data_IF_950545717286
#
_entry.id   IF_950545717286
#
_cell.length_a   1.000
_cell.length_b   1.000
_cell.length_c   1.000
_cell.angle_alpha   90.00
_cell.angle_beta   90.00
_cell.angle_gamma   90.00
#
_symmetry.space_group_name_H-M   'P 1'
#
loop_
_entity.id
_entity.type
_entity.pdbx_description
1 polymer ?
#
# COMPACT_ATOMS: atom_id res chain seq x y z
N UNK A 1 4.80 13.12 -10.81
CA UNK A 1 4.28 12.00 -9.49
C UNK A 1 3.25 12.24 -9.51
N UNK A 2 1.96 11.05 -9.68
CA UNK A 2 0.57 11.29 -9.60
C UNK A 2 0.56 11.69 -7.84
N UNK A 3 -0.80 12.17 -7.39
CA UNK A 3 -1.32 12.28 -6.53
C UNK A 3 -2.04 11.75 -5.92
N UNK A 4 -2.12 10.88 -4.55
CA UNK A 4 -2.60 10.27 -3.98
C UNK A 4 -3.65 10.74 -3.06
N UNK A 5 -4.52 10.48 -2.27
CA UNK A 5 -4.96 10.87 -1.44
C UNK A 5 -5.94 9.67 -0.50
N UNK A 6 -5.90 9.34 0.76
CA UNK A 6 -6.45 8.80 1.19
C UNK A 6 -8.09 9.26 2.00
N UNK A 7 -8.80 8.63 1.73
CA UNK A 7 -10.47 9.29 1.51
C UNK A 7 -10.90 8.43 2.79
N UNK A 8 -10.28 7.49 3.43
CA UNK A 8 -11.05 6.65 4.32
C UNK A 8 -10.31 6.51 5.60
N UNK A 9 -10.71 6.86 6.64
CA UNK A 9 -9.81 7.03 8.01
C UNK A 9 -9.09 6.02 8.31
N UNK A 10 -7.91 5.83 8.81
CA UNK A 10 -7.00 4.90 8.68
C UNK A 10 -6.04 5.03 9.50
N UNK A 11 -5.32 4.50 10.92
CA UNK A 11 -4.71 4.39 11.60
C UNK A 11 -3.39 3.70 10.68
N UNK A 12 -1.97 4.02 10.25
CA UNK A 12 -0.86 3.79 10.05
C UNK A 12 0.33 5.10 10.13
N UNK A 13 1.30 4.64 9.98
CA UNK A 13 2.83 5.74 10.23
C UNK A 13 2.65 6.84 9.02
N UNK A 14 2.36 6.28 7.63
CA UNK A 14 2.96 7.03 6.66
C UNK A 14 1.65 7.89 6.27
N UNK A 15 0.32 7.88 6.39
CA UNK A 15 -0.65 8.28 5.97
C UNK A 15 -1.61 9.01 7.05
N UNK A 16 -1.48 10.81 6.83
CA UNK A 16 -1.70 11.51 7.56
C UNK A 16 -3.37 11.32 7.59
N UNK A 17 -3.50 12.29 8.89
CA UNK A 17 -5.19 12.80 9.24
C UNK A 17 -5.82 13.16 7.95
N UNK A 18 -5.36 14.21 7.51
CA UNK A 18 -5.27 15.10 6.27
C UNK A 18 -6.11 14.07 5.37
N UNK A 19 -5.36 12.66 4.85
CA UNK A 19 -5.21 11.97 3.73
C UNK A 19 -4.22 11.61 3.03
N UNK A 20 -3.11 12.55 3.17
CA UNK A 20 -2.04 12.50 2.94
C UNK A 20 -0.85 11.44 3.00
N UNK A 21 -0.29 11.04 1.79
CA UNK A 21 0.12 9.78 1.57
C UNK A 21 1.72 9.61 1.37
N UNK A 22 2.14 9.14 2.17
CA UNK A 22 4.02 9.03 2.05
C UNK A 22 4.31 7.60 1.67
N UNK A 23 4.03 7.81 0.00
CA UNK A 23 4.52 6.30 -0.60
C UNK A 23 6.49 6.31 -0.67
N UNK A 24 6.84 5.91 0.39
CA UNK A 24 8.49 5.71 0.41
C UNK A 24 9.56 5.14 -0.95
N UNK A 25 8.59 5.07 -1.68
CA UNK A 25 9.52 5.54 -3.23
C UNK A 25 9.26 6.18 -4.14
N UNK A 26 10.38 6.78 -4.12
CA UNK A 26 10.77 7.95 -5.46
C UNK A 26 9.82 7.53 -6.67
N UNK A 27 8.84 8.04 -7.39
CA UNK A 27 8.16 7.88 -8.62
C UNK A 27 9.28 8.14 -9.56
N UNK A 28 9.44 7.07 -10.59
CA UNK A 28 9.96 7.66 -12.14
C UNK A 28 9.15 7.17 -13.35
N UNK A 29 9.23 8.19 -14.14
CA UNK A 29 7.52 7.73 -15.22
C UNK A 29 8.15 6.45 -15.90
N UNK A 30 9.13 5.54 -15.59
CA UNK A 30 8.83 4.16 -16.20
C UNK A 30 7.77 3.38 -15.13
N UNK A 31 7.84 4.06 -13.87
CA UNK A 31 7.15 3.26 -12.58
C UNK A 31 5.50 3.75 -12.91
N UNK A 32 4.89 2.15 -13.75
CA UNK A 32 3.17 2.69 -13.84
C UNK A 32 2.43 3.02 -12.57
N UNK A 33 1.19 3.11 -12.47
CA UNK A 33 0.09 3.50 -11.91
C UNK A 33 0.05 1.73 -11.26
N UNK A 34 -0.45 1.02 -11.66
CA UNK A 34 -0.52 -0.20 -11.62
C UNK A 34 0.48 -0.70 -10.08
N UNK A 35 2.42 -0.25 -10.48
CA UNK A 35 3.06 -0.17 -8.86
C UNK A 35 2.57 0.28 -7.82
N UNK A 36 2.10 1.64 -8.11
CA UNK A 36 1.41 2.62 -6.79
C UNK A 36 0.30 1.87 -6.33
N UNK A 37 -0.47 1.21 -7.14
CA UNK A 37 -1.82 0.34 -6.23
C UNK A 37 -1.36 -0.37 -5.41
N UNK A 38 0.03 -1.35 -5.96
CA UNK A 38 0.20 -2.26 -5.62
C UNK A 38 1.44 -2.10 -4.06
N UNK A 39 1.90 -0.85 -4.07
CA UNK A 39 2.21 0.11 -3.15
C UNK A 39 1.38 0.01 -2.17
N UNK A 40 0.30 0.67 -2.39
CA UNK A 40 -0.38 0.75 -1.26
C UNK A 40 -1.67 -0.29 -0.63
N UNK A 41 -1.65 -1.20 -1.80
CA UNK A 41 -2.16 -2.46 -1.31
C UNK A 41 -1.29 -2.91 0.37
N UNK A 42 -0.23 -2.58 -0.05
CA UNK A 42 0.81 -3.51 1.17
C UNK A 42 0.99 -2.21 2.34
N UNK A 43 0.76 -1.02 2.06
CA UNK A 43 0.34 0.14 2.90
C UNK A 43 -0.74 -0.47 3.92
N UNK A 44 -1.64 -0.43 3.57
CA UNK A 44 -3.22 -1.20 3.72
C UNK A 44 -2.93 -2.16 5.09
N UNK A 45 -2.18 -3.30 4.38
CA UNK A 45 -2.00 -4.91 5.35
C UNK A 45 -0.40 -4.45 6.29
N UNK A 46 -0.22 -3.00 6.28
CA UNK A 46 1.37 -3.03 7.12
C UNK A 46 2.63 -3.55 6.79
N UNK A 47 2.22 -3.83 5.74
CA UNK A 47 3.38 -5.01 4.71
C UNK A 47 4.69 -4.03 4.11
N UNK A 48 4.12 -2.87 4.49
CA UNK A 48 5.08 -1.51 3.66
C UNK A 48 4.53 -0.19 4.54
N UNK A 49 5.56 0.37 5.16
CA UNK A 49 5.89 1.48 5.84
C UNK A 49 7.03 2.11 6.28
N UNK A 50 7.32 3.11 6.50
CA UNK A 50 8.16 3.90 6.78
C UNK A 50 8.12 4.49 8.46
N UNK A 51 9.56 4.15 8.90
CA UNK A 51 9.37 4.86 10.65
C UNK A 51 9.96 5.65 11.14
N UNK A 52 11.14 6.52 9.95
CA UNK A 52 12.12 7.49 9.69
C UNK A 52 10.92 8.52 10.08
N UNK A 53 10.31 9.15 8.80
CA UNK A 53 9.39 10.05 9.04
C UNK A 53 7.82 10.06 9.16
N UNK A 54 7.34 9.51 10.11
CA UNK A 54 5.98 9.43 9.86
C UNK A 54 5.17 10.63 9.99
N UNK A 55 4.23 10.18 9.53
CA UNK A 55 2.79 11.30 9.74
C UNK A 55 1.98 11.41 10.97
N UNK A 56 1.84 9.79 11.45
CA UNK A 56 1.50 9.67 12.76
C UNK A 56 2.58 8.82 13.83
N UNK A 57 2.45 9.27 14.77
CA UNK A 57 3.40 8.91 15.53
C UNK A 57 2.56 7.82 16.35
N UNK A 58 1.58 7.59 16.71
CA UNK A 58 0.76 6.82 17.52
C UNK A 58 0.91 5.71 16.62
N UNK A 59 0.80 5.69 15.20
CA UNK A 59 0.78 4.85 14.37
C UNK A 59 2.14 3.89 14.39
N UNK A 60 3.10 5.06 14.37
CA UNK A 60 4.99 4.75 14.53
C UNK A 60 4.87 3.78 15.93
N UNK A 61 4.60 4.15 17.02
CA UNK A 61 4.45 3.66 18.42
C UNK A 61 4.17 2.23 18.31
N UNK A 62 2.96 2.39 18.10
CA UNK A 62 2.34 1.18 17.88
C UNK A 62 2.89 -0.34 17.18
N UNK A 63 3.21 0.21 16.10
CA UNK A 63 4.18 -0.70 14.99
C UNK A 63 5.48 -1.36 16.17
N UNK A 64 6.54 -0.05 16.56
CA UNK A 64 7.35 -0.75 17.62
C UNK A 64 7.51 -1.78 18.36
N UNK A 65 5.75 -1.71 18.56
CA UNK A 65 5.46 -2.35 20.16
C UNK A 65 4.89 -4.10 19.71
N UNK A 66 5.00 -3.81 18.52
CA UNK A 66 3.93 -4.90 18.18
C UNK A 66 4.66 -5.64 16.53
N UNK A 67 6.04 -5.03 15.94
CA UNK A 67 6.55 -5.55 14.64
C UNK A 67 6.39 -6.98 14.53
N UNK A 68 6.74 -7.81 15.47
CA UNK A 68 6.63 -9.65 15.58
C UNK A 68 4.90 -10.13 14.97
N UNK A 69 4.53 -9.83 15.45
CA UNK A 69 2.61 -9.89 15.76
C UNK A 69 1.96 -9.29 14.61
N UNK A 70 2.28 -8.33 14.51
CA UNK A 70 1.80 -7.32 13.41
C UNK A 70 0.73 -8.02 12.29
N UNK A 71 1.95 -9.15 12.06
CA UNK A 71 1.04 -10.06 10.53
C UNK A 71 0.36 -11.15 11.01
N UNK A 72 0.19 -11.10 12.40
CA UNK A 72 -1.23 -12.11 13.05
C UNK A 72 -2.60 -11.35 13.35
N UNK A 73 -2.24 -10.33 13.49
CA UNK A 73 -3.48 -8.81 13.81
C UNK A 73 -4.33 -8.42 13.02
N UNK A 74 -3.57 -8.71 11.48
CA UNK A 74 -3.76 -7.63 10.39
C UNK A 74 -4.00 -8.91 9.27
N UNK A 75 -5.26 -9.10 8.46
CA UNK A 75 -5.38 -10.35 7.96
C UNK A 75 -4.50 -9.60 6.41
N UNK A 76 -3.58 -10.72 6.28
CA UNK A 76 -2.39 -10.43 4.96
C UNK A 76 -3.02 -11.29 4.02
N UNK A 77 -2.77 -10.69 2.48
CA UNK A 77 -3.13 -11.23 1.39
C UNK A 77 -1.51 -11.32 0.73
N UNK A 78 -1.11 -12.17 -0.14
CA UNK A 78 -0.06 -12.08 -0.46
C UNK A 78 -0.40 -10.92 -2.12
N UNK A 79 0.31 -9.89 -2.00
CA UNK A 79 -0.12 -9.16 -3.30
C UNK A 79 1.18 -8.65 -3.89
N UNK A 80 1.48 -8.23 -5.12
CA UNK A 80 0.10 -8.42 -5.83
C UNK A 80 -0.58 -10.12 -6.35
N UNK A 81 -1.56 -9.98 -7.07
CA UNK A 81 -2.06 -12.11 -6.51
C UNK A 81 -1.09 -12.53 -7.72
N UNK A 82 -0.65 -13.88 -7.98
CA UNK A 82 0.00 -14.48 -8.49
C UNK A 82 -1.37 -14.80 -9.39
N UNK A 83 -0.71 -15.21 -10.58
CA UNK A 83 -1.78 -15.61 -11.54
C UNK A 83 -2.16 -17.02 -11.82
N UNK A 84 -3.47 -17.46 -11.80
CA UNK A 84 -4.03 -17.95 -11.35
C UNK A 84 -5.23 -18.48 -9.72
N UNK A 85 -4.64 -17.39 -9.38
CA UNK A 85 -5.16 -16.82 -7.81
C UNK A 85 -6.81 -16.44 -7.83
N UNK A 86 -7.49 -16.64 -6.44
CA UNK A 86 -8.93 -16.00 -6.65
C UNK A 86 -9.18 -14.50 -7.19
N UNK A 87 -7.86 -13.69 -7.64
CA UNK A 87 -7.39 -12.63 -7.84
C UNK A 87 -6.75 -12.17 -9.12
N UNK A 88 -6.69 -12.09 -10.31
CA UNK A 88 -5.47 -12.22 -11.11
C UNK A 88 -4.82 -10.63 -11.53
N UNK A 89 -4.12 -10.72 -11.44
CA UNK A 89 -3.58 -9.12 -12.84
C UNK A 89 -3.81 -9.41 -14.04
N UNK A 90 -4.37 -9.55 -14.92
CA UNK A 90 -4.36 -9.32 -16.54
C UNK A 90 -4.01 -8.96 -16.90
N UNK A 91 -2.89 -8.97 -17.59
CA UNK A 91 -1.98 -8.19 -18.43
C UNK A 91 -2.83 -6.89 -19.73
N UNK A 92 -1.97 -6.15 -19.88
CA UNK A 92 -2.83 -4.95 -20.98
C UNK A 92 -3.55 -5.56 -22.21
N UNK A 93 -2.87 -6.19 -22.95
CA UNK A 93 -3.32 -7.35 -23.54
C UNK A 93 -4.63 -7.99 -23.87
N UNK A 94 -5.18 -8.74 -22.17
CA UNK A 94 -6.07 -9.77 -22.11
C UNK A 94 -7.24 -8.59 -21.80
N UNK A 95 -7.02 -6.81 -21.65
CA UNK A 95 -8.22 -5.96 -21.29
C UNK A 95 -8.38 -5.36 -23.08
N UNK A 96 -7.90 -5.58 -23.66
CA UNK A 96 -8.31 -5.31 -25.61
C UNK A 96 -9.68 -5.93 -25.76
N UNK A 97 -10.16 -7.09 -25.29
CA UNK A 97 -11.86 -7.89 -25.66
C UNK A 97 -12.60 -7.11 -25.39
N UNK A 98 -12.72 -5.78 -24.70
CA UNK A 98 -14.36 -5.32 -24.15
C UNK A 98 -13.96 -3.67 -25.03
N UNK A 99 -13.36 -2.96 -26.07
CA UNK A 99 -13.87 -2.10 -26.87
C UNK A 99 -14.69 -2.40 -28.08
#
# INVERSE_FOLDING_TARGET
>A
MPKAKWITPIFHPNIAKNGDVCIGTRWTPMKGIDKIIIELANMIQYASYNLDNPYDYSAKRWVGQNESEIKNMIYMVKFPPEKGGDIEIVDEEELEIVG
#
